data_IF_641684799320
#
_entry.id   IF_641684799320
#
_cell.length_a   1.000
_cell.length_b   1.000
_cell.length_c   1.000
_cell.angle_alpha   90.00
_cell.angle_beta   90.00
_cell.angle_gamma   90.00
#
_symmetry.space_group_name_H-M   'P 1'
#
loop_
_entity.id
_entity.type
_entity.pdbx_description
1 polymer ?
#
# COMPACT_ATOMS: atom_id res chain seq x y z
N UNK A 1 -61.49 19.25 6.48
CA UNK A 1 -59.79 18.30 6.44
C UNK A 1 -59.04 19.47 6.47
N UNK A 2 -58.66 19.76 8.09
CA UNK A 2 -57.85 20.75 8.47
C UNK A 2 -56.06 19.81 6.99
N UNK A 3 -55.83 20.90 6.51
CA UNK A 3 -54.50 20.85 5.56
C UNK A 3 -53.93 21.68 5.82
N UNK A 4 -52.35 21.41 6.40
CA UNK A 4 -51.67 22.05 6.59
C UNK A 4 -50.09 22.12 5.82
N UNK A 5 -50.03 22.94 4.65
CA UNK A 5 -48.94 23.31 3.37
C UNK A 5 -49.42 22.14 2.51
N UNK A 6 -50.90 22.54 1.99
CA UNK A 6 -51.40 21.63 1.10
C UNK A 6 -51.16 20.23 1.40
N UNK A 7 -51.03 19.99 2.83
CA UNK A 7 -50.65 18.18 2.32
C UNK A 7 -51.68 17.81 3.55
N UNK A 8 -52.58 16.45 3.79
CA UNK A 8 -53.24 15.77 4.67
C UNK A 8 -52.57 15.18 5.74
N UNK A 9 -53.26 14.92 7.07
CA UNK A 9 -52.79 14.59 8.13
C UNK A 9 -51.76 13.20 8.13
N UNK A 10 -52.82 12.62 6.98
CA UNK A 10 -52.17 11.13 6.59
C UNK A 10 -50.85 11.12 5.58
N UNK A 11 -50.38 12.19 4.66
CA UNK A 11 -49.05 12.45 4.50
C UNK A 11 -47.97 12.73 5.35
N UNK A 12 -48.46 13.57 6.18
CA UNK A 12 -47.80 14.14 7.39
C UNK A 12 -47.35 12.83 7.80
N UNK A 13 -48.22 12.24 8.37
CA UNK A 13 -47.44 10.56 9.11
C UNK A 13 -47.07 9.83 8.09
N UNK A 14 -46.94 9.42 7.12
CA UNK A 14 -46.38 8.93 6.47
C UNK A 14 -44.93 9.58 5.65
N UNK A 15 -44.64 11.24 6.04
CA UNK A 15 -43.65 11.73 6.33
C UNK A 15 -42.56 11.26 7.28
N UNK A 16 -43.38 10.94 8.64
CA UNK A 16 -42.66 10.83 10.03
C UNK A 16 -41.88 9.33 9.95
N UNK A 17 -43.11 9.05 9.34
CA UNK A 17 -42.87 7.25 9.65
C UNK A 17 -41.01 7.30 8.53
N UNK A 18 -41.31 7.69 7.28
CA UNK A 18 -40.22 8.25 6.22
C UNK A 18 -39.23 8.21 6.99
N UNK A 19 -39.30 9.48 7.80
CA UNK A 19 -37.88 10.19 8.26
C UNK A 19 -37.03 9.25 9.36
N UNK A 20 -38.20 8.79 10.18
CA UNK A 20 -37.52 7.68 11.18
C UNK A 20 -36.96 6.46 10.76
N UNK A 21 -37.75 5.83 9.42
CA UNK A 21 -36.78 4.65 8.80
C UNK A 21 -35.51 5.31 8.35
N UNK A 22 -35.48 6.30 7.58
CA UNK A 22 -34.28 6.89 7.22
C UNK A 22 -33.04 6.98 8.08
N UNK A 23 -33.41 7.82 9.41
CA UNK A 23 -32.80 7.54 10.52
C UNK A 23 -31.93 6.22 11.05
N UNK A 24 -33.35 5.26 11.64
CA UNK A 24 -32.60 4.17 11.35
C UNK A 24 -31.93 3.68 10.25
N UNK A 25 -31.71 3.89 9.43
CA UNK A 25 -30.57 3.39 8.31
C UNK A 25 -29.61 3.88 8.08
N UNK A 26 -29.42 5.20 8.37
CA UNK A 26 -28.20 6.09 8.25
C UNK A 26 -27.66 5.32 9.93
N UNK A 27 -28.40 5.02 10.75
CA UNK A 27 -28.06 4.40 12.53
C UNK A 27 -27.27 3.23 11.91
N UNK A 28 -27.85 2.10 11.18
CA UNK A 28 -27.39 1.05 11.34
C UNK A 28 -26.18 1.04 10.20
N UNK A 29 -26.33 2.05 9.09
CA UNK A 29 -25.18 1.77 8.33
C UNK A 29 -23.97 2.52 8.15
N UNK A 30 -24.31 3.63 8.45
CA UNK A 30 -23.49 4.72 8.69
C UNK A 30 -21.94 4.13 9.73
N UNK A 31 -22.14 3.75 10.53
CA UNK A 31 -20.64 2.97 11.34
C UNK A 31 -20.04 1.80 9.92
N UNK A 32 -21.01 1.18 9.14
CA UNK A 32 -20.77 0.14 8.16
C UNK A 32 -20.07 0.60 6.93
N UNK A 33 -20.46 2.22 6.26
CA UNK A 33 -19.90 2.81 5.48
C UNK A 33 -18.47 3.49 6.19
N UNK A 34 -18.30 4.43 7.07
CA UNK A 34 -17.26 4.78 7.49
C UNK A 34 -16.12 4.26 7.77
N UNK A 35 -16.45 2.11 8.20
CA UNK A 35 -15.40 1.51 7.96
C UNK A 35 -14.75 1.19 6.73
N UNK A 36 -15.86 1.33 5.93
CA UNK A 36 -15.64 0.69 4.54
C UNK A 36 -14.18 1.80 4.07
N UNK A 37 -14.66 3.22 3.85
CA UNK A 37 -13.67 4.25 3.51
C UNK A 37 -12.59 4.44 4.01
N UNK A 38 -12.30 4.24 5.24
CA UNK A 38 -11.43 4.42 6.25
C UNK A 38 -10.26 3.28 5.37
N UNK A 39 -10.58 2.12 5.58
CA UNK A 39 -9.90 0.66 5.13
C UNK A 39 -9.79 1.33 3.71
N UNK A 40 -10.43 1.60 2.99
CA UNK A 40 -10.26 2.15 0.80
C UNK A 40 -8.93 2.74 1.19
N UNK A 41 -8.94 3.98 1.88
CA UNK A 41 -8.39 5.30 1.99
C UNK A 41 -6.84 4.52 2.58
N UNK A 42 -6.85 3.41 3.95
CA UNK A 42 -5.60 2.81 4.13
C UNK A 42 -4.84 2.09 2.58
N UNK A 43 -5.95 1.53 2.24
CA UNK A 43 -5.13 0.70 1.23
C UNK A 43 -4.67 1.55 0.16
N UNK A 44 -5.36 2.45 -0.22
CA UNK A 44 -4.71 3.75 -1.46
C UNK A 44 -3.51 4.29 -0.87
N UNK A 45 -3.35 4.51 0.69
CA UNK A 45 -1.86 5.05 1.29
C UNK A 45 -0.37 3.80 0.89
N UNK A 46 -1.07 2.58 1.54
CA UNK A 46 -0.08 1.61 1.21
C UNK A 46 0.21 1.20 0.15
N UNK A 47 -0.85 1.41 -0.81
CA UNK A 47 -0.20 1.28 -2.40
C UNK A 47 0.56 2.12 -2.89
N UNK A 48 0.55 3.53 -2.16
CA UNK A 48 1.18 4.55 -2.89
C UNK A 48 2.91 4.36 -2.21
N UNK A 49 2.85 4.15 -1.40
CA UNK A 49 3.84 3.73 -0.78
C UNK A 49 4.57 2.88 -1.30
N UNK A 50 4.31 1.25 -1.90
CA UNK A 50 4.29 0.69 -2.67
C UNK A 50 5.01 1.14 -3.89
N UNK A 51 4.07 2.33 -4.29
CA UNK A 51 4.45 2.94 -5.77
C UNK A 51 5.86 3.62 -5.80
N UNK A 52 5.91 4.37 -4.71
CA UNK A 52 7.17 5.17 -4.27
C UNK A 52 8.45 4.02 -4.56
N UNK A 53 8.10 3.60 -3.66
CA UNK A 53 9.09 2.82 -3.39
C UNK A 53 9.40 1.79 -4.92
N UNK A 54 8.64 1.43 -5.72
CA UNK A 54 8.88 0.78 -6.93
C UNK A 54 9.77 1.54 -7.94
N UNK A 55 9.20 3.08 -8.11
CA UNK A 55 9.88 4.07 -8.59
C UNK A 55 11.71 4.24 -7.64
N UNK A 56 11.39 3.94 -7.26
CA UNK A 56 13.12 3.83 -6.48
C UNK A 56 13.61 2.68 -6.91
N UNK A 57 13.24 1.57 -7.20
CA UNK A 57 13.83 0.48 -7.79
C UNK A 57 13.86 0.96 -9.15
N UNK A 58 13.05 1.44 -10.08
CA UNK A 58 12.82 1.56 -11.23
C UNK A 58 14.37 2.77 -11.60
N UNK A 59 14.36 3.47 -10.50
CA UNK A 59 15.23 4.35 -10.81
C UNK A 59 17.16 3.79 -10.35
N UNK A 60 16.66 3.24 -9.20
CA UNK A 60 18.51 2.43 -9.03
C UNK A 60 18.85 0.95 -10.27
N UNK A 61 17.34 0.92 -10.65
CA UNK A 61 17.63 -0.64 -12.04
C UNK A 61 18.46 0.32 -13.16
N UNK A 62 17.67 1.74 -13.29
CA UNK A 62 18.41 2.22 -15.01
C UNK A 62 19.73 2.56 -14.40
N UNK A 63 19.82 3.08 -13.55
CA UNK A 63 21.82 2.85 -13.45
C UNK A 63 22.14 1.79 -13.94
N UNK A 64 23.44 1.99 -14.88
CA UNK A 64 23.78 1.16 -15.64
C UNK A 64 24.88 0.02 -14.91
N UNK A 65 24.61 -0.89 -15.41
CA UNK A 65 25.01 -2.19 -14.68
C UNK A 65 26.72 -1.90 -15.02
N UNK A 66 27.11 -1.77 -16.50
CA UNK A 66 28.17 -2.05 -16.99
C UNK A 66 29.40 -1.05 -17.03
N UNK A 67 29.98 -0.73 -15.64
CA UNK A 67 31.44 -1.06 -15.31
C UNK A 67 32.08 -1.71 -14.59
N UNK A 68 32.41 -2.82 -15.21
CA UNK A 68 32.96 -3.92 -13.99
C UNK A 68 34.37 -3.05 -13.54
N UNK A 69 34.44 -2.43 -12.52
CA UNK A 69 35.85 -1.72 -12.00
C UNK A 69 35.12 -0.99 -11.15
N UNK A 70 33.83 -0.05 -10.77
CA UNK A 70 33.84 0.67 -10.59
C UNK A 70 32.74 0.64 -9.21
N UNK A 71 33.03 0.53 -7.85
CA UNK A 71 32.60 0.67 -6.74
C UNK A 71 31.37 1.46 -6.53
N UNK A 72 31.56 2.25 -7.21
CA UNK A 72 30.34 3.86 -6.92
C UNK A 72 29.25 3.77 -7.38
N UNK A 73 29.09 2.93 -8.27
CA UNK A 73 27.51 3.17 -8.81
C UNK A 73 26.65 1.74 -8.01
N UNK A 74 27.41 0.68 -7.51
CA UNK A 74 27.19 -0.32 -6.37
C UNK A 74 26.71 0.37 -5.27
N UNK A 75 27.64 1.46 -4.83
CA UNK A 75 27.05 2.28 -3.72
C UNK A 75 25.99 3.07 -3.57
N UNK A 76 25.72 3.90 -4.83
CA UNK A 76 25.09 4.57 -5.29
C UNK A 76 23.49 3.59 -5.37
N UNK A 77 23.08 3.00 -5.66
CA UNK A 77 22.32 1.40 -5.71
C UNK A 77 21.71 1.38 -4.75
N UNK A 78 22.83 1.40 -3.65
CA UNK A 78 22.54 0.65 -2.15
C UNK A 78 22.24 2.11 -1.31
N UNK A 79 22.54 2.65 -1.97
CA UNK A 79 22.40 4.25 -1.15
C UNK A 79 20.77 4.62 -1.13
N UNK A 80 20.69 4.69 -2.77
CA UNK A 80 19.33 5.26 -3.36
C UNK A 80 18.03 4.03 -2.63
N UNK A 81 18.95 2.94 -2.27
CA UNK A 81 17.27 2.01 -1.27
C UNK A 81 17.63 1.64 0.09
N UNK A 82 18.47 2.61 0.27
CA UNK A 82 18.26 2.53 2.28
C UNK A 82 16.99 2.90 2.02
N UNK A 83 16.30 4.37 1.40
CA UNK A 83 15.12 5.04 1.88
C UNK A 83 14.09 4.73 0.98
N UNK A 84 13.79 2.62 1.16
CA UNK A 84 12.75 1.92 0.69
C UNK A 84 12.02 2.12 2.37
N UNK A 85 11.36 1.98 2.62
CA UNK A 85 10.55 2.39 3.61
C UNK A 85 8.73 1.94 3.15
N UNK A 86 8.38 1.30 4.78
CA UNK A 86 6.93 0.60 4.80
C UNK A 86 5.99 1.41 6.33
N UNK A 87 6.51 2.27 5.75
CA UNK A 87 5.86 3.01 7.43
C UNK A 87 4.37 2.69 7.80
N UNK A 88 3.15 2.75 6.80
CA UNK A 88 2.15 2.73 6.49
C UNK A 88 1.54 0.82 6.72
N UNK A 89 2.59 0.02 6.71
CA UNK A 89 2.27 -1.10 6.79
C UNK A 89 2.36 -1.79 7.93
N UNK A 90 3.49 -1.20 9.11
CA UNK A 90 3.32 -1.19 10.28
C UNK A 90 2.22 -0.69 10.83
N UNK A 91 1.52 0.84 10.70
CA UNK A 91 0.83 1.37 11.46
C UNK A 91 -0.68 0.45 11.20
N UNK A 92 -0.50 -0.08 9.67
CA UNK A 92 -2.16 -0.69 9.58
C UNK A 92 -2.50 -2.31 9.23
N UNK A 93 -0.98 -2.92 9.19
CA UNK A 93 -1.61 -4.18 9.00
C UNK A 93 -2.36 -4.83 9.68
N UNK A 94 -2.40 -4.87 11.11
CA UNK A 94 -3.69 -5.22 12.06
C UNK A 94 -5.22 -5.22 11.20
N UNK A 95 -5.49 -4.18 10.97
CA UNK A 95 -6.82 -3.81 10.17
C UNK A 95 -7.01 -4.29 9.16
N UNK A 96 -5.94 -4.18 8.03
CA UNK A 96 -5.68 -4.90 6.95
C UNK A 96 -5.94 -6.62 7.16
N UNK A 97 -5.15 -6.92 7.68
CA UNK A 97 -5.89 -8.45 8.18
C UNK A 97 -7.10 -8.79 8.53
N UNK A 98 -7.90 -8.05 9.51
CA UNK A 98 -9.26 -8.40 9.88
C UNK A 98 -9.97 -7.83 8.40
N UNK A 99 -10.03 -7.09 7.30
CA UNK A 99 -10.64 -7.00 6.43
C UNK A 99 -10.18 -7.20 5.03
N UNK A 100 -9.42 -7.49 4.82
CA UNK A 100 -8.78 -8.07 3.99
C UNK A 100 -7.32 -9.28 3.42
N UNK A 101 -7.98 -10.64 4.39
CA UNK A 101 -6.58 -11.35 4.24
C UNK A 101 -5.86 -11.76 3.76
N UNK A 102 -6.62 -11.69 2.23
CA UNK A 102 -5.57 -12.00 1.00
C UNK A 102 -4.73 -10.98 0.92
N UNK A 103 -4.86 -9.52 0.35
CA UNK A 103 -4.14 -8.24 0.67
C UNK A 103 -3.06 -8.34 1.30
N UNK A 104 -3.88 -8.62 2.86
CA UNK A 104 -2.64 -8.73 4.20
C UNK A 104 -1.56 -9.69 3.88
N UNK A 105 -1.85 -10.90 3.48
CA UNK A 105 -0.66 -12.17 2.70
C UNK A 105 0.01 -11.40 1.56
N UNK A 106 -0.55 -10.84 0.78
CA UNK A 106 0.49 -9.97 -0.37
C UNK A 106 1.34 -9.02 0.29
N UNK A 107 0.83 -7.78 0.98
CA UNK A 107 2.14 -6.90 1.84
C UNK A 107 2.59 -7.84 2.42
N UNK A 108 2.27 -8.55 3.60
CA UNK A 108 2.94 -9.19 4.31
C UNK A 108 4.59 -9.74 3.57
N UNK A 109 4.07 -10.44 2.36
CA UNK A 109 5.36 -10.94 1.56
C UNK A 109 6.73 -10.09 0.97
N UNK A 110 5.37 -8.81 0.67
CA UNK A 110 6.52 -7.64 -0.15
C UNK A 110 7.17 -6.96 1.25
N UNK A 111 6.78 -6.55 2.51
CA UNK A 111 7.70 -6.04 3.24
C UNK A 111 8.60 -7.09 3.46
N UNK A 112 8.89 -8.21 3.59
CA UNK A 112 9.95 -9.40 3.90
C UNK A 112 10.92 -8.95 2.79
N UNK A 113 10.65 -9.22 1.95
CA UNK A 113 11.99 -8.66 0.71
C UNK A 113 11.92 -6.58 0.61
N UNK A 114 11.29 -6.17 1.37
CA UNK A 114 12.04 -4.97 0.97
C UNK A 114 12.54 -4.68 2.52
N UNK A 115 12.29 -5.30 3.41
CA UNK A 115 13.53 -5.61 4.59
C UNK A 115 14.72 -6.11 4.39
N UNK A 116 14.84 -7.47 3.53
CA UNK A 116 15.85 -7.77 3.25
C UNK A 116 16.57 -6.75 2.18
N UNK A 117 15.90 -6.15 1.47
CA UNK A 117 17.06 -4.95 0.26
C UNK A 117 17.43 -3.85 1.43
N UNK A 118 16.43 -3.34 2.64
CA UNK A 118 17.48 -2.45 3.14
C UNK A 118 18.46 -2.96 4.03
N UNK A 119 18.33 -4.32 4.83
CA UNK A 119 19.47 -4.75 5.05
C UNK A 119 20.63 -4.86 4.41
N UNK A 120 20.53 -5.02 3.17
CA UNK A 120 21.53 -5.58 2.24
C UNK A 120 21.97 -4.38 1.76
N UNK A 121 21.30 -3.99 1.24
CA UNK A 121 21.51 -2.45 1.31
C UNK A 121 22.40 -1.67 1.84
N UNK A 122 21.79 -1.91 3.53
CA UNK A 122 22.68 -0.82 4.71
C UNK A 122 24.18 -1.74 4.88
N UNK A 123 24.44 -2.94 4.67
CA UNK A 123 25.44 -3.62 4.51
C UNK A 123 26.61 -3.33 3.20
N UNK A 124 26.10 -3.26 2.35
CA UNK A 124 26.83 -3.19 1.51
C UNK A 124 27.85 -1.65 1.75
N UNK A 125 26.97 -0.73 1.75
CA UNK A 125 27.45 0.62 2.34
C UNK A 125 28.22 0.98 3.69
N UNK A 126 28.55 -0.37 4.24
CA UNK A 126 29.00 -0.47 5.63
C UNK A 126 30.61 -0.91 5.35
N UNK A 127 29.99 -2.55 4.13
CA UNK A 127 31.56 -3.09 3.61
C UNK A 127 31.26 -3.09 2.31
N UNK A 128 32.61 -2.59 1.38
CA UNK A 128 32.68 -2.91 -0.46
C UNK A 128 33.12 -4.43 -0.95
N UNK A 129 33.99 -4.77 -0.17
CA UNK A 129 33.95 -6.32 -0.16
C UNK A 129 33.33 -7.22 0.19
N UNK A 130 32.12 -6.98 1.06
CA UNK A 130 31.09 -8.21 1.01
C UNK A 130 30.45 -8.20 -0.59
N UNK A 131 30.98 -8.98 -1.42
CA UNK A 131 31.17 -9.52 -3.11
C UNK A 131 29.99 -10.65 -2.70
N UNK A 132 29.41 -11.13 -1.97
CA UNK A 132 28.57 -12.08 -2.08
C UNK A 132 27.25 -11.59 -1.40
N UNK A 133 27.31 -10.22 -1.07
CA UNK A 133 25.80 -9.46 -0.56
C UNK A 133 25.01 -8.89 -1.24
N UNK A 134 26.48 -8.51 -2.16
CA UNK A 134 25.84 -7.11 -3.78
C UNK A 134 25.19 -8.65 -4.60
N UNK A 135 25.38 -9.98 -5.10
CA UNK A 135 25.24 -11.04 -5.79
C UNK A 135 23.59 -11.21 -5.56
N UNK A 136 23.32 -11.74 -4.01
CA UNK A 136 22.01 -11.55 -3.20
C UNK A 136 21.65 -10.43 -3.66
N UNK A 137 22.06 -9.21 -3.52
CA UNK A 137 21.25 -8.08 -3.94
C UNK A 137 20.52 -7.53 -5.05
N UNK A 138 21.87 -7.71 -5.65
CA UNK A 138 20.84 -7.70 -6.96
C UNK A 138 19.95 -8.69 -7.74
N UNK A 139 20.43 -10.05 -7.41
CA UNK A 139 18.95 -11.55 -7.62
C UNK A 139 17.72 -10.61 -6.71
N UNK A 140 17.78 -10.34 -5.67
CA UNK A 140 16.97 -10.19 -5.04
C UNK A 140 16.02 -8.73 -5.76
N UNK A 141 16.51 -7.66 -6.20
CA UNK A 141 16.52 -6.87 -6.76
C UNK A 141 15.74 -7.34 -7.95
N UNK A 142 16.37 -8.39 -8.86
CA UNK A 142 15.81 -8.29 -10.01
C UNK A 142 14.55 -9.09 -9.93
N UNK A 143 14.41 -10.39 -8.82
CA UNK A 143 13.37 -10.91 -8.42
C UNK A 143 11.88 -10.25 -8.37
N UNK A 144 12.29 -9.05 -7.68
CA UNK A 144 11.19 -8.00 -7.12
C UNK A 144 11.35 -7.28 -8.13
N UNK A 145 11.76 -6.85 -9.01
CA UNK A 145 11.54 -6.28 -10.27
C UNK A 145 10.79 -7.20 -11.06
N UNK A 146 11.41 -7.93 -11.40
CA UNK A 146 10.37 -9.27 -12.23
C UNK A 146 9.06 -9.50 -11.98
N UNK A 147 8.80 -10.35 -10.13
CA UNK A 147 7.54 -10.52 -10.14
C UNK A 147 6.50 -9.34 -9.92
N UNK A 148 6.87 -8.41 -9.27
CA UNK A 148 6.53 -7.11 -8.95
C UNK A 148 5.57 -6.23 -9.99
N UNK A 149 6.10 -6.15 -10.66
CA UNK A 149 6.31 -5.41 -12.06
C UNK A 149 5.17 -6.02 -13.09
N UNK A 150 5.84 -7.58 -13.17
CA UNK A 150 4.89 -8.14 -14.26
C UNK A 150 3.42 -8.59 -13.81
N UNK A 151 3.47 -8.85 -12.64
CA UNK A 151 2.06 -9.39 -11.68
C UNK A 151 1.42 -7.93 -11.68
N UNK A 152 1.88 -6.91 -11.70
CA UNK A 152 0.83 -5.53 -11.89
C UNK A 152 0.31 -5.43 -13.05
N UNK A 153 0.91 -5.36 -14.34
CA UNK A 153 0.76 -5.62 -15.27
C UNK A 153 -0.59 -6.17 -15.53
N UNK A 154 -0.45 -7.49 -15.43
CA UNK A 154 -1.34 -8.25 -15.65
C UNK A 154 -2.74 -8.07 -14.41
N UNK A 155 -2.98 -6.78 -13.89
CA UNK A 155 -3.80 -6.46 -12.93
C UNK A 155 -4.85 -5.04 -13.26
N UNK A 156 -3.89 -4.89 -14.10
CA UNK A 156 -4.09 -3.45 -14.23
C UNK A 156 -5.39 -3.95 -15.97
#
# INVERSE_FOLDING_TARGET
METFLNLTGIQWNALSSISTFLAVAVAIFGPIVGKYFKVRNILKVVNAEIDENLNLFKKAYALPIQSPGNPDYRLLKAAMLRSVKFDAWDQYKILIGENNPTKYSAFLKLNVVLLEIQEYSNNISKDLNASPFLVIYLDLLEHFYINYIKNRNEQT
#
